data_IF_554918338060
#
_entry.id   IF_554918338060
#
_cell.length_a   1.000
_cell.length_b   1.000
_cell.length_c   1.000
_cell.angle_alpha   90.00
_cell.angle_beta   90.00
_cell.angle_gamma   90.00
#
_symmetry.space_group_name_H-M   'P 1'
#
loop_
_entity.id
_entity.type
_entity.pdbx_description
1 polymer ?
#
# COMPACT_ATOMS: atom_id res chain seq x y z
N UNK A 1 -6.56 -4.42 0.23
CA UNK A 1 -7.45 -5.10 -0.64
C UNK A 1 -8.43 -4.18 -0.71
N UNK A 2 -8.97 -3.60 -2.01
CA UNK A 2 -9.98 -3.14 -2.55
C UNK A 2 -9.84 -1.70 -2.45
N UNK A 3 -8.78 -0.85 -2.44
CA UNK A 3 -8.45 0.24 -2.76
C UNK A 3 -8.11 0.26 -3.91
N UNK A 4 -8.53 1.55 -4.52
CA UNK A 4 -8.66 1.61 -6.06
C UNK A 4 -7.52 3.03 -6.57
N UNK A 5 -6.47 2.82 -5.30
CA UNK A 5 -5.67 4.30 -5.45
C UNK A 5 -4.21 3.04 -5.85
N UNK A 6 -3.66 3.59 -6.84
CA UNK A 6 -2.65 2.98 -7.48
C UNK A 6 -1.17 4.18 -7.16
N UNK A 7 -0.04 3.58 -7.04
CA UNK A 7 0.58 4.45 -7.13
C UNK A 7 1.08 5.92 -7.65
N UNK A 8 0.72 6.04 -9.06
CA UNK A 8 0.20 7.17 -10.18
C UNK A 8 -0.88 7.37 -9.60
N UNK A 9 -1.65 7.82 -9.31
CA UNK A 9 -3.15 8.01 -8.98
C UNK A 9 -3.30 8.65 -7.34
N UNK A 10 -2.26 8.16 -7.04
CA UNK A 10 -2.24 9.14 -5.55
C UNK A 10 -1.90 10.50 -5.92
N UNK A 11 -2.43 11.74 -5.31
CA UNK A 11 -2.21 12.76 -4.70
C UNK A 11 -0.69 13.20 -4.62
N UNK A 12 0.89 14.27 -4.91
CA UNK A 12 1.63 13.88 -4.26
C UNK A 12 2.12 14.36 -2.68
N UNK A 13 2.82 13.39 -2.22
CA UNK A 13 3.08 12.92 -1.08
C UNK A 13 4.73 13.47 -0.77
N UNK A 14 5.17 13.76 0.41
CA UNK A 14 6.11 14.21 0.51
C UNK A 14 6.48 12.95 1.74
N UNK A 15 5.45 12.61 2.60
CA UNK A 15 5.13 11.35 2.99
C UNK A 15 4.56 10.50 3.17
N UNK A 16 4.89 8.89 3.58
CA UNK A 16 4.36 8.26 3.65
C UNK A 16 4.18 6.52 4.76
N UNK A 17 3.35 6.19 5.25
CA UNK A 17 3.14 5.29 6.69
C UNK A 17 3.00 3.81 5.49
N UNK A 18 3.19 2.94 5.52
CA UNK A 18 3.41 1.82 4.82
C UNK A 18 2.57 0.70 6.00
N UNK A 19 1.49 -0.07 5.83
CA UNK A 19 1.38 -1.02 6.01
C UNK A 19 1.04 -2.61 5.26
N UNK A 20 1.83 -3.16 5.33
CA UNK A 20 1.96 -4.46 4.30
C UNK A 20 1.91 -5.30 5.59
N UNK A 21 0.10 -6.57 5.56
CA UNK A 21 -0.17 -7.49 6.18
C UNK A 21 0.71 -9.11 6.04
N UNK A 22 0.75 -9.78 7.10
CA UNK A 22 1.32 -11.02 6.67
C UNK A 22 0.68 -11.56 5.66
N UNK A 23 1.64 -12.81 5.06
CA UNK A 23 0.81 -13.96 4.36
C UNK A 23 -0.76 -14.34 4.11
N UNK A 24 -1.38 -14.65 5.16
CA UNK A 24 -2.95 -14.87 5.18
C UNK A 24 -3.46 -13.41 5.11
N UNK A 25 -2.90 -12.26 5.15
CA UNK A 25 -3.51 -11.21 4.59
C UNK A 25 -3.78 -10.22 6.19
N UNK A 26 -4.18 -8.91 6.19
CA UNK A 26 -5.52 -8.33 7.52
C UNK A 26 -6.71 -8.87 7.45
N UNK A 27 -7.39 -9.28 8.52
CA UNK A 27 -8.26 -9.68 9.20
C UNK A 27 -9.33 -8.10 9.15
N UNK A 28 -10.87 -8.46 9.45
CA UNK A 28 -11.67 -7.46 8.63
C UNK A 28 -11.45 -6.70 9.68
N UNK A 29 -11.31 -6.99 11.37
CA UNK A 29 -10.69 -6.09 12.36
C UNK A 29 -9.61 -5.38 12.09
N UNK A 30 -8.39 -5.85 11.59
CA UNK A 30 -7.12 -4.91 10.98
C UNK A 30 -7.80 -3.82 10.34
N UNK A 31 -8.66 -4.34 9.19
CA UNK A 31 -8.73 -3.28 8.31
C UNK A 31 -9.62 -1.87 8.38
N UNK A 32 -10.68 -2.48 9.59
CA UNK A 32 -11.13 -1.72 10.27
C UNK A 32 -10.67 -0.94 11.30
N UNK A 33 -9.91 -0.87 12.02
CA UNK A 33 -8.50 -0.65 12.61
C UNK A 33 -7.82 1.00 11.55
N UNK A 34 -7.26 0.36 10.42
CA UNK A 34 -6.76 0.93 9.72
C UNK A 34 -7.30 1.97 8.50
N UNK A 35 -8.74 1.81 8.68
CA UNK A 35 -9.45 2.54 7.87
C UNK A 35 -9.67 3.85 9.32
N UNK A 36 -10.05 3.42 10.49
CA UNK A 36 -10.53 4.49 11.31
C UNK A 36 -9.16 4.97 11.77
N UNK A 37 -7.70 4.65 11.57
CA UNK A 37 -6.87 5.44 11.25
C UNK A 37 -6.23 6.27 9.85
N UNK A 38 -7.13 5.96 9.09
CA UNK A 38 -7.31 6.99 7.94
C UNK A 38 -6.00 6.03 6.71
N UNK A 39 -5.93 5.02 6.91
CA UNK A 39 -5.23 4.29 6.00
C UNK A 39 -6.20 3.73 5.12
N UNK A 40 -5.62 4.24 3.70
CA UNK A 40 -6.20 3.83 2.64
C UNK A 40 -5.32 2.83 1.58
N UNK A 41 -6.31 1.94 1.02
CA UNK A 41 -6.03 0.83 0.26
C UNK A 41 -4.95 1.65 -1.21
N UNK A 42 -3.90 0.59 -1.21
CA UNK A 42 -3.11 0.89 -2.44
C UNK A 42 -3.02 -0.49 -3.22
N UNK A 43 -3.34 -0.25 -4.29
CA UNK A 43 -3.05 -1.21 -5.38
C UNK A 43 -1.35 -1.39 -6.05
N UNK A 44 -1.07 -2.76 -5.96
CA UNK A 44 0.23 -2.33 -6.81
C UNK A 44 0.00 -3.48 -8.33
N UNK A 45 -0.57 -3.33 -9.16
CA UNK A 45 -0.97 -3.96 -9.91
C UNK A 45 -2.15 -4.90 -9.35
N UNK A 46 -2.27 -6.20 -10.56
CA UNK A 46 -3.35 -7.37 -10.36
C UNK A 46 -2.93 -8.10 -9.93
N UNK A 47 -1.85 -8.68 -9.79
CA UNK A 47 -1.20 -10.27 -8.66
C UNK A 47 -1.07 -9.65 -8.05
N UNK A 48 -1.33 -10.87 -6.86
CA UNK A 48 -1.32 -11.02 -5.38
C UNK A 48 0.32 -10.93 -5.22
N UNK A 49 1.06 -10.23 -4.37
CA UNK A 49 2.44 -10.24 -3.59
C UNK A 49 2.67 -10.91 -2.72
N UNK A 50 3.91 -11.57 -2.52
CA UNK A 50 4.13 -11.91 -1.32
C UNK A 50 4.12 -10.84 -0.08
N UNK A 51 3.99 -11.47 0.79
CA UNK A 51 4.49 -10.23 1.85
C UNK A 51 5.64 -9.68 1.58
N UNK A 52 6.76 -10.71 1.92
CA UNK A 52 8.07 -10.20 1.37
C UNK A 52 8.52 -9.26 0.81
N UNK A 53 7.52 -9.45 -0.41
CA UNK A 53 7.79 -9.00 -1.82
C UNK A 53 6.72 -7.26 -2.07
N UNK A 54 5.69 -7.77 -1.42
CA UNK A 54 4.96 -6.10 -1.21
C UNK A 54 5.01 -5.09 -0.28
N UNK A 55 6.11 -5.42 0.28
CA UNK A 55 6.96 -3.81 0.66
C UNK A 55 7.78 -3.20 0.19
N UNK A 56 8.90 -4.30 -0.77
CA UNK A 56 9.73 -3.62 -1.36
C UNK A 56 9.05 -2.68 -2.89
N UNK A 57 7.99 -3.77 -3.21
CA UNK A 57 7.37 -3.17 -4.40
C UNK A 57 6.73 -1.72 -4.15
N UNK A 58 5.92 -1.89 -3.20
CA UNK A 58 5.52 -0.42 -2.52
C UNK A 58 6.47 0.68 -2.61
N UNK A 59 7.25 0.37 -2.16
CA UNK A 59 8.15 1.87 -1.55
C UNK A 59 9.30 2.23 -3.44
N UNK A 60 10.03 1.01 -3.57
CA UNK A 60 10.04 1.43 -5.34
C UNK A 60 9.49 1.83 -5.87
N UNK A 61 7.81 1.48 -6.26
CA UNK A 61 7.06 2.01 -7.04
C UNK A 61 6.76 3.34 -6.35
N UNK A 62 6.68 3.49 -5.17
CA UNK A 62 6.16 5.30 -4.51
C UNK A 62 7.36 6.36 -4.49
N UNK A 63 8.89 5.47 -4.50
CA UNK A 63 10.01 6.69 -5.08
C UNK A 63 9.93 6.93 -6.49
N UNK A 64 9.80 5.75 -7.29
CA UNK A 64 9.86 6.23 -8.97
C UNK A 64 9.16 6.66 -9.35
N UNK A 65 7.58 7.31 -8.77
CA UNK A 65 7.05 8.25 -8.92
C UNK A 65 6.69 9.74 -8.26
N UNK A 66 6.49 9.86 -7.14
CA UNK A 66 6.48 10.66 -5.96
C UNK A 66 8.24 11.34 -5.22
N UNK A 67 9.02 9.59 -5.46
CA UNK A 67 10.44 10.39 -4.74
C UNK A 67 11.97 10.73 -6.01
N UNK A 68 12.87 9.97 -5.93
CA UNK A 68 14.11 10.32 -6.47
C UNK A 68 14.48 9.18 -7.14
N UNK A 69 13.89 8.25 -6.83
CA UNK A 69 14.58 7.24 -7.91
C UNK A 69 14.11 6.88 -9.18
#
# INVERSE_FOLDING_TARGET
>A
PGGDLTPRNLPHLDTATLVVGPEGGLSEQDLNVLEQADFRGLRLGPRILRTETAGLAAITALQAIHGDI
#
